data_IF_654811853419
#
_entry.id   IF_654811853419
#
_cell.length_a   1.000
_cell.length_b   1.000
_cell.length_c   1.000
_cell.angle_alpha   90.00
_cell.angle_beta   90.00
_cell.angle_gamma   90.00
#
_symmetry.space_group_name_H-M   'P 1'
#
loop_
_entity.id
_entity.type
_entity.pdbx_description
1 polymer ?
#
# COMPACT_ATOMS: atom_id res chain seq x y z
N UNK A 1 33.30 15.69 -12.28
CA UNK A 1 32.51 16.77 -12.27
C UNK A 1 31.16 16.10 -12.69
N UNK A 2 30.26 16.12 -11.62
CA UNK A 2 28.88 16.41 -11.33
C UNK A 2 28.58 17.34 -12.67
N UNK A 3 27.57 16.56 -13.98
CA UNK A 3 27.46 17.80 -14.87
C UNK A 3 26.16 18.88 -15.12
N UNK A 4 25.94 18.84 -13.68
CA UNK A 4 24.74 19.82 -12.87
C UNK A 4 25.59 21.04 -12.70
N UNK A 5 24.37 22.39 -12.98
CA UNK A 5 24.82 23.48 -12.52
C UNK A 5 24.64 23.77 -10.17
N UNK A 6 25.15 24.68 -10.22
CA UNK A 6 24.58 25.46 -9.12
C UNK A 6 23.03 25.76 -8.72
N UNK A 7 23.06 26.07 -9.35
CA UNK A 7 20.94 26.30 -9.17
C UNK A 7 20.69 24.61 -9.12
N UNK A 8 20.88 23.64 -9.86
CA UNK A 8 19.97 22.51 -9.96
C UNK A 8 20.46 21.80 -8.89
N UNK A 9 21.68 21.60 -8.19
CA UNK A 9 22.61 21.03 -6.87
C UNK A 9 21.67 21.94 -5.99
N UNK A 10 21.05 23.16 -5.51
CA UNK A 10 20.43 23.93 -4.46
C UNK A 10 19.23 23.31 -4.68
N UNK A 11 18.31 23.19 -6.05
CA UNK A 11 17.04 22.87 -6.57
C UNK A 11 17.11 20.96 -5.89
N UNK A 12 18.21 20.57 -5.95
CA UNK A 12 17.75 18.83 -5.32
C UNK A 12 17.88 18.97 -4.25
N UNK A 13 18.97 19.55 -3.46
CA UNK A 13 18.94 20.07 -2.31
C UNK A 13 17.80 20.30 -1.61
N UNK A 14 16.97 21.16 -2.19
CA UNK A 14 16.24 21.45 -1.31
C UNK A 14 14.83 20.31 -1.31
N UNK A 15 14.86 19.69 -2.89
CA UNK A 15 13.73 18.48 -2.62
C UNK A 15 14.27 17.47 -1.42
N UNK A 16 15.26 17.19 -1.23
CA UNK A 16 15.99 16.18 -0.23
C UNK A 16 15.48 16.53 1.09
N UNK A 17 15.57 17.99 1.76
CA UNK A 17 15.22 18.75 2.76
C UNK A 17 13.65 18.58 2.91
N UNK A 18 12.93 19.06 1.85
CA UNK A 18 11.84 18.74 2.33
C UNK A 18 10.60 17.25 2.46
N UNK A 19 11.59 16.30 1.59
CA UNK A 19 11.06 15.12 1.44
C UNK A 19 11.34 14.35 3.00
N UNK A 20 12.68 14.76 3.42
CA UNK A 20 13.00 14.54 5.21
C UNK A 20 12.17 15.21 6.28
N UNK A 21 11.46 16.52 6.07
CA UNK A 21 10.95 17.01 6.89
C UNK A 21 9.47 16.50 6.76
N UNK A 22 9.20 15.73 5.42
CA UNK A 22 7.79 14.87 5.51
C UNK A 22 7.97 13.63 6.72
N UNK A 23 9.16 13.16 6.44
CA UNK A 23 9.26 11.60 6.80
C UNK A 23 9.86 12.09 8.54
N UNK A 24 10.07 13.04 8.85
CA UNK A 24 10.15 13.15 9.95
C UNK A 24 8.57 13.84 10.72
N UNK A 25 7.98 14.15 9.98
CA UNK A 25 6.63 14.92 10.33
C UNK A 25 5.66 13.32 10.31
N UNK A 26 5.62 12.10 9.49
CA UNK A 26 5.68 10.91 9.34
C UNK A 26 6.06 9.93 10.42
N UNK A 27 7.21 10.40 11.00
CA UNK A 27 7.89 9.65 12.36
C UNK A 27 7.25 10.03 13.40
N UNK A 28 6.28 11.01 13.76
CA UNK A 28 5.80 11.31 14.79
C UNK A 28 4.18 10.73 15.22
N UNK A 29 4.00 10.09 14.13
CA UNK A 29 2.19 9.05 13.87
C UNK A 29 2.36 8.31 14.79
N UNK A 30 1.24 7.97 15.32
CA UNK A 30 1.16 6.71 16.05
C UNK A 30 0.62 5.57 15.33
N UNK A 31 1.59 4.52 15.16
CA UNK A 31 1.11 3.19 14.29
C UNK A 31 0.04 3.06 13.37
N UNK A 32 -1.21 3.29 13.88
CA UNK A 32 -2.34 3.29 13.05
C UNK A 32 -2.67 4.64 12.11
N UNK A 33 -2.47 5.84 12.58
CA UNK A 33 -2.58 6.78 11.53
C UNK A 33 -1.44 6.67 10.62
N UNK A 34 -0.17 6.32 10.92
CA UNK A 34 0.99 5.99 10.29
C UNK A 34 0.04 5.24 9.34
N UNK A 35 -0.17 3.97 9.44
CA UNK A 35 -0.77 2.77 8.40
C UNK A 35 -2.11 3.80 7.69
N UNK A 36 -2.76 4.52 7.63
CA UNK A 36 -3.77 5.49 7.20
C UNK A 36 -2.91 6.24 6.17
N UNK A 37 -1.89 7.14 6.87
CA UNK A 37 -0.98 7.99 5.74
C UNK A 37 -0.02 7.31 5.16
N UNK A 38 -0.23 6.16 4.85
CA UNK A 38 0.72 5.31 4.09
C UNK A 38 0.82 5.17 2.94
N UNK A 39 0.18 6.07 2.13
CA UNK A 39 0.22 6.49 1.05
C UNK A 39 1.09 7.39 0.63
N UNK A 40 1.42 8.14 1.08
CA UNK A 40 2.58 9.21 1.86
C UNK A 40 4.08 9.26 1.37
N UNK A 41 4.26 7.50 2.63
CA UNK A 41 5.31 7.24 3.00
C UNK A 41 5.86 6.51 1.70
N UNK A 42 4.47 5.91 0.81
CA UNK A 42 5.30 5.20 -0.33
C UNK A 42 5.45 6.48 -1.58
N UNK A 43 4.66 7.61 -1.28
CA UNK A 43 4.95 8.46 -2.44
C UNK A 43 6.69 8.65 -2.12
N UNK A 44 6.77 8.97 -0.86
CA UNK A 44 8.47 9.43 -0.33
C UNK A 44 9.03 8.66 -0.85
N UNK A 45 9.30 7.51 -0.56
CA UNK A 45 9.96 6.35 -1.21
C UNK A 45 10.47 6.12 -2.81
N UNK A 46 9.07 5.99 -3.29
CA UNK A 46 9.34 6.72 -4.73
C UNK A 46 9.99 8.14 -5.29
N UNK A 47 9.88 8.83 -4.54
CA UNK A 47 10.29 10.09 -4.98
C UNK A 47 11.77 10.57 -4.48
N UNK A 48 12.12 9.35 -3.58
CA UNK A 48 13.81 8.97 -3.31
C UNK A 48 14.39 8.29 -3.69
N UNK A 49 13.40 7.24 -4.96
CA UNK A 49 14.25 6.40 -5.89
C UNK A 49 14.33 6.83 -7.20
N UNK A 50 13.56 7.94 -7.57
CA UNK A 50 13.77 9.09 -8.88
C UNK A 50 14.94 10.13 -8.21
N UNK A 51 15.26 10.47 -7.21
CA UNK A 51 15.67 11.39 -6.98
C UNK A 51 17.47 10.55 -6.55
N UNK A 52 17.40 9.74 -6.57
CA UNK A 52 18.57 8.85 -6.56
C UNK A 52 19.63 8.39 -8.04
N UNK A 53 18.49 8.76 -9.29
CA UNK A 53 18.98 8.06 -10.29
C UNK A 53 19.43 9.34 -10.83
N UNK A 54 19.39 10.72 -10.46
CA UNK A 54 20.03 11.65 -10.69
C UNK A 54 21.83 11.33 -10.63
N UNK A 55 22.62 11.87 -11.64
CA UNK A 55 24.06 11.83 -10.84
C UNK A 55 24.18 13.19 -9.54
N UNK A 56 23.69 14.02 -9.48
CA UNK A 56 23.62 14.88 -8.23
C UNK A 56 23.58 14.19 -7.13
N UNK A 57 22.94 12.89 -6.75
CA UNK A 57 22.98 12.46 -5.86
C UNK A 57 24.49 11.76 -5.16
N UNK A 58 25.48 11.44 -6.16
CA UNK A 58 26.44 11.19 -5.96
C UNK A 58 27.58 12.35 -5.00
N UNK A 59 27.26 13.73 -4.85
CA UNK A 59 27.55 14.23 -4.07
C UNK A 59 27.22 13.94 -2.83
N UNK A 60 28.47 14.13 -1.69
CA UNK A 60 28.77 13.64 -0.86
C UNK A 60 27.72 14.48 0.22
N UNK A 61 27.09 15.78 0.33
CA UNK A 61 26.46 16.46 0.95
C UNK A 61 24.46 15.40 0.56
N UNK A 62 24.78 15.32 -0.65
CA UNK A 62 23.42 14.39 -0.88
C UNK A 62 23.51 13.45 -0.81
N UNK A 63 24.42 12.44 -0.87
CA UNK A 63 24.65 11.03 -0.29
C UNK A 63 23.80 10.90 0.95
N UNK A 64 24.54 11.87 1.86
CA UNK A 64 24.25 11.80 3.31
C UNK A 64 22.59 11.88 3.55
N UNK A 65 22.42 12.99 3.45
CA UNK A 65 20.88 13.12 3.25
C UNK A 65 20.04 11.95 2.07
N UNK A 66 20.17 11.41 1.41
CA UNK A 66 19.52 10.06 0.87
C UNK A 66 19.60 9.06 1.79
N UNK A 67 20.89 8.82 2.46
CA UNK A 67 20.79 7.59 3.51
C UNK A 67 19.88 8.03 4.39
N UNK A 68 20.15 8.86 5.03
CA UNK A 68 19.06 9.59 5.95
C UNK A 68 17.43 9.26 5.56
N UNK A 69 17.24 9.86 4.47
CA UNK A 69 15.99 9.47 4.30
C UNK A 69 15.54 7.59 4.06
N UNK A 70 16.77 7.07 3.59
CA UNK A 70 16.53 5.69 3.27
C UNK A 70 15.95 4.92 4.47
N UNK A 71 17.38 5.44 5.54
CA UNK A 71 16.79 4.95 6.71
C UNK A 71 15.68 5.35 7.32
N UNK A 72 15.13 6.60 7.68
CA UNK A 72 13.77 6.93 7.86
C UNK A 72 12.67 6.16 7.18
N UNK A 73 12.63 5.84 5.86
CA UNK A 73 11.47 5.16 5.37
C UNK A 73 12.45 3.70 5.80
N UNK A 74 12.67 2.99 5.92
CA UNK A 74 13.08 1.83 6.10
C UNK A 74 12.40 1.86 7.43
N UNK A 75 12.93 2.77 8.68
CA UNK A 75 11.97 2.31 9.95
C UNK A 75 10.40 2.68 9.93
N UNK A 76 9.87 3.45 8.88
CA UNK A 76 8.55 3.87 8.76
C UNK A 76 7.75 2.75 8.12
N UNK A 77 8.42 1.96 7.13
CA UNK A 77 7.65 1.03 6.41
C UNK A 77 7.84 -0.27 7.35
N UNK A 78 8.57 -0.30 7.97
CA UNK A 78 8.44 -1.53 9.63
C UNK A 78 7.28 -1.34 10.61
N UNK A 79 7.23 0.28 10.65
CA UNK A 79 6.22 0.61 11.31
C UNK A 79 4.38 0.38 10.84
N UNK A 80 4.66 0.12 9.45
CA UNK A 80 3.43 0.61 9.05
C UNK A 80 3.53 -0.45 7.39
N UNK A 81 3.37 -1.89 7.58
CA UNK A 81 3.74 -2.95 7.08
C UNK A 81 2.51 -2.82 5.62
N UNK A 82 3.15 -3.83 4.25
CA UNK A 82 1.99 -4.04 3.86
C UNK A 82 1.25 -4.99 3.80
N UNK A 83 1.83 -5.70 4.49
CA UNK A 83 1.08 -7.32 5.22
C UNK A 83 1.61 -7.70 6.44
N UNK A 84 1.06 -8.81 7.15
CA UNK A 84 1.51 -9.47 8.62
C UNK A 84 1.52 -10.61 8.15
N UNK A 85 2.26 -11.40 9.46
CA UNK A 85 2.26 -13.17 9.17
C UNK A 85 1.24 -13.61 10.45
N UNK A 86 0.43 -13.88 10.51
CA UNK A 86 -0.55 -14.49 11.31
C UNK A 86 0.07 -15.93 11.47
N UNK A 87 0.49 -16.47 13.17
CA UNK A 87 0.21 -18.04 13.72
C UNK A 87 -1.32 -18.16 13.88
N UNK A 88 -1.90 -19.15 13.00
CA UNK A 88 -3.30 -19.82 13.21
C UNK A 88 -3.14 -20.40 14.33
N UNK A 89 -4.13 -20.15 15.62
CA UNK A 89 -4.57 -20.47 17.26
C UNK A 89 -5.68 -21.48 16.88
N UNK A 90 -5.74 -22.62 17.99
CA UNK A 90 -6.48 -23.45 18.10
C UNK A 90 -8.14 -23.28 18.27
N UNK A 91 -8.70 -23.23 17.05
CA UNK A 91 -9.59 -22.75 17.00
C UNK A 91 -10.51 -21.47 16.34
N UNK A 92 -9.06 -21.00 15.55
CA UNK A 92 -9.17 -19.94 14.73
C UNK A 92 -10.20 -20.32 13.23
N UNK A 93 -10.66 -19.30 12.61
CA UNK A 93 -11.48 -19.47 11.31
C UNK A 93 -11.09 -18.13 10.72
N UNK A 94 -10.84 -18.29 9.39
CA UNK A 94 -10.81 -16.97 8.62
C UNK A 94 -11.08 -15.65 9.15
N UNK A 95 -12.54 -16.11 8.77
CA UNK A 95 -13.35 -15.21 9.36
C UNK A 95 -13.12 -14.54 10.74
N UNK A 96 -13.14 -15.04 11.99
CA UNK A 96 -12.33 -14.63 12.98
C UNK A 96 -11.21 -14.17 12.72
N UNK A 97 -10.33 -14.70 12.40
CA UNK A 97 -8.57 -14.08 12.16
C UNK A 97 -8.98 -12.48 11.62
N UNK A 98 -9.75 -12.47 10.50
CA UNK A 98 -10.37 -11.34 9.54
C UNK A 98 -11.03 -10.01 10.72
N UNK A 99 -12.15 -10.33 11.92
CA UNK A 99 -12.35 -9.79 12.75
C UNK A 99 -11.49 -9.12 14.29
N UNK A 100 -10.23 -9.34 13.97
CA UNK A 100 -9.67 -8.94 15.21
C UNK A 100 -9.05 -7.42 14.95
N UNK A 101 -8.62 -6.75 16.21
CA UNK A 101 -8.15 -5.62 16.01
C UNK A 101 -6.74 -5.27 15.36
N UNK A 102 -6.01 -6.44 15.37
CA UNK A 102 -4.36 -6.42 14.46
C UNK A 102 -4.46 -6.85 13.47
N UNK A 103 -5.63 -6.85 12.42
CA UNK A 103 -5.88 -7.25 11.20
C UNK A 103 -6.95 -6.11 10.65
N UNK A 104 -7.88 -6.45 10.29
CA UNK A 104 -9.36 -5.41 9.54
C UNK A 104 -10.23 -5.18 10.42
N UNK A 105 -10.42 -5.70 11.97
CA UNK A 105 -11.68 -5.19 12.94
C UNK A 105 -13.11 -5.42 11.24
N UNK A 106 -12.92 -5.95 10.60
CA UNK A 106 -13.56 -6.46 9.85
C UNK A 106 -13.90 -8.02 9.42
N UNK A 107 -14.71 -8.81 9.62
CA UNK A 107 -14.93 -10.50 9.52
C UNK A 107 -15.12 -10.44 8.18
N UNK A 108 -15.80 -9.46 7.22
CA UNK A 108 -15.79 -9.73 5.56
C UNK A 108 -14.89 -9.65 4.98
N UNK A 109 -13.76 -9.22 5.29
CA UNK A 109 -12.31 -9.09 5.20
C UNK A 109 -11.82 -10.35 4.74
N UNK A 110 -12.44 -11.42 5.43
CA UNK A 110 -11.90 -12.66 5.29
C UNK A 110 -11.26 -12.98 4.36
N UNK A 111 -11.85 -12.89 2.58
CA UNK A 111 -11.53 -13.58 1.47
C UNK A 111 -10.46 -12.93 1.39
N UNK A 112 -9.76 -11.89 1.96
CA UNK A 112 -8.10 -11.31 1.55
C UNK A 112 -7.12 -12.30 2.01
N UNK A 113 -7.71 -13.25 3.17
CA UNK A 113 -6.59 -13.38 4.12
C UNK A 113 -6.45 -14.89 2.95
N UNK A 114 -7.62 -15.78 2.75
CA UNK A 114 -8.00 -17.17 1.59
C UNK A 114 -6.98 -16.52 0.40
N UNK A 115 -7.35 -15.40 -0.61
CA UNK A 115 -6.70 -15.39 -2.04
C UNK A 115 -5.00 -14.93 -1.33
N UNK A 116 -4.63 -14.53 -0.52
CA UNK A 116 -2.95 -14.40 -0.11
C UNK A 116 -2.47 -15.36 0.05
N UNK A 117 -3.05 -16.43 0.63
CA UNK A 117 -3.01 -18.03 1.14
C UNK A 117 -3.17 -18.76 -0.10
N UNK A 118 -3.90 -18.92 -1.04
CA UNK A 118 -4.58 -19.87 -1.91
C UNK A 118 -3.59 -20.75 -2.07
N UNK A 119 -2.45 -20.65 -1.80
CA UNK A 119 -1.06 -21.99 -2.13
C UNK A 119 -0.99 -22.36 -1.26
N UNK A 120 -1.75 -22.75 0.19
CA UNK A 120 -1.18 -23.02 1.29
C UNK A 120 -3.04 -23.66 1.85
N UNK A 121 -3.83 -23.12 1.21
CA UNK A 121 -5.28 -22.71 1.53
C UNK A 121 -6.24 -23.64 0.49
N UNK A 122 -6.22 -25.15 0.39
CA UNK A 122 -7.11 -25.22 -0.47
C UNK A 122 -8.43 -25.38 -0.65
N UNK A 123 -9.11 -25.38 1.01
CA UNK A 123 -10.62 -25.44 1.37
C UNK A 123 -10.47 -24.06 2.65
N UNK A 124 -11.38 -22.65 2.13
CA UNK A 124 -11.39 -21.80 3.04
C UNK A 124 -11.47 -21.97 4.60
N UNK A 125 -12.60 -23.20 5.13
CA UNK A 125 -13.31 -23.93 6.25
C UNK A 125 -12.10 -24.36 6.52
N UNK A 126 -10.88 -24.69 6.15
CA UNK A 126 -9.79 -25.74 6.70
C UNK A 126 -8.50 -24.59 7.21
N UNK A 127 -8.51 -24.55 7.83
CA UNK A 127 -6.73 -23.65 8.52
C UNK A 127 -6.16 -24.73 9.78
N UNK A 128 -5.14 -24.56 9.92
CA UNK A 128 -4.47 -25.09 10.75
C UNK A 128 -3.83 -24.93 12.49
N UNK A 129 -3.81 -25.10 13.17
CA UNK A 129 -3.08 -24.13 14.33
C UNK A 129 -1.33 -24.70 14.00
N UNK A 130 -0.81 -23.24 14.23
CA UNK A 130 0.58 -23.09 13.60
C UNK A 130 0.74 -23.00 12.15
N UNK A 131 -0.10 -23.06 11.63
CA UNK A 131 0.29 -22.39 10.26
C UNK A 131 0.25 -20.98 10.24
N UNK A 132 1.09 -20.12 9.47
CA UNK A 132 2.03 -19.50 9.01
C UNK A 132 0.84 -18.69 7.83
N UNK A 133 0.44 -17.69 7.66
CA UNK A 133 -0.82 -17.16 6.87
C UNK A 133 -0.07 -15.22 6.77
N UNK A 134 -0.51 -14.79 5.93
CA UNK A 134 0.15 -13.94 4.84
C UNK A 134 -1.58 -13.23 5.34
N UNK A 135 -1.19 -11.98 5.91
CA UNK A 135 -2.75 -11.22 6.06
C UNK A 135 -2.01 -9.36 5.07
N UNK A 136 -2.98 -9.45 3.56
CA UNK A 136 -2.16 -8.01 3.47
C UNK A 136 -3.10 -6.63 4.07
N UNK A 137 -2.62 -6.19 4.90
CA UNK A 137 -3.51 -5.00 5.30
C UNK A 137 -3.87 -3.92 4.76
N UNK A 138 -2.68 -3.33 3.70
CA UNK A 138 -2.93 -2.61 2.78
C UNK A 138 -3.00 -3.23 1.25
N UNK A 139 -3.27 -2.04 0.66
CA UNK A 139 -3.49 -2.00 -1.02
C UNK A 139 -2.38 -1.23 -1.66
N UNK A 140 -1.97 -1.73 -3.07
CA UNK A 140 -0.89 -1.15 -4.06
C UNK A 140 -1.60 0.28 -4.53
N UNK A 141 -0.60 0.85 -4.88
CA UNK A 141 -1.32 2.60 -5.31
C UNK A 141 -2.23 2.73 -6.13
N UNK A 142 -1.88 1.69 -7.28
CA UNK A 142 -3.10 1.54 -8.03
C UNK A 142 -4.17 0.45 -7.90
N UNK A 143 -4.56 0.17 -6.63
CA UNK A 143 -5.35 -0.36 -6.14
C UNK A 143 -6.29 -0.10 -5.50
N UNK A 144 -7.73 -0.62 -5.89
CA UNK A 144 -8.74 -0.06 -4.82
C UNK A 144 -9.43 -0.82 -4.02
N UNK A 145 -9.45 -0.74 -2.85
CA UNK A 145 -10.10 -2.08 -1.75
C UNK A 145 -11.23 -1.80 -1.76
N UNK A 146 -12.47 -2.72 -2.33
CA UNK A 146 -13.95 -2.91 -2.22
C UNK A 146 -14.21 -2.61 -0.86
N UNK A 147 -15.17 -1.92 -0.28
CA UNK A 147 -16.05 -1.75 0.68
C UNK A 147 -17.47 -2.51 0.72
N UNK A 148 -18.29 -2.06 1.95
CA UNK A 148 -19.60 -2.32 1.34
C UNK A 148 -20.49 -1.42 0.98
N UNK A 149 -20.96 -1.37 0.04
CA UNK A 149 -22.24 -0.69 -0.65
C UNK A 149 -21.05 0.43 -1.57
N UNK A 150 -19.75 -0.75 -2.33
CA UNK A 150 -19.20 0.10 -3.63
C UNK A 150 -19.86 -0.60 -4.60
N UNK A 151 -19.63 0.17 -5.46
CA UNK A 151 -20.19 -0.30 -7.32
C UNK A 151 -18.95 0.55 -7.85
N UNK A 152 -18.75 0.16 -9.67
CA UNK A 152 -17.57 0.33 -9.75
C UNK A 152 -17.59 1.91 -10.55
N UNK A 153 -18.86 1.98 -11.01
CA UNK A 153 -19.29 3.70 -10.98
C UNK A 153 -18.98 4.73 -9.72
N UNK A 154 -19.40 4.35 -8.66
CA UNK A 154 -18.98 5.08 -7.52
C UNK A 154 -17.37 4.97 -7.31
N UNK A 155 -16.72 4.01 -7.62
CA UNK A 155 -15.32 4.02 -7.39
C UNK A 155 -14.65 4.52 -8.24
N UNK A 156 -15.25 5.02 -9.69
CA UNK A 156 -14.59 5.50 -10.63
C UNK A 156 -14.70 7.18 -9.91
N UNK A 157 -16.23 7.57 -9.57
CA UNK A 157 -16.55 8.83 -9.16
C UNK A 157 -15.21 9.42 -8.18
N UNK A 158 -14.85 8.56 -7.36
CA UNK A 158 -13.93 8.50 -5.92
C UNK A 158 -12.42 8.96 -6.40
N UNK A 159 -11.89 7.54 -7.40
CA UNK A 159 -10.61 7.71 -7.83
C UNK A 159 -10.45 8.88 -9.40
N UNK A 160 -11.24 8.42 -10.10
CA UNK A 160 -11.27 9.57 -11.56
C UNK A 160 -11.82 10.86 -11.47
N UNK A 161 -12.74 11.18 -10.50
CA UNK A 161 -13.86 12.33 -10.28
C UNK A 161 -14.33 12.34 -11.75
N UNK A 162 -14.81 11.37 -11.91
CA UNK A 162 -15.47 10.73 -13.56
C UNK A 162 -16.50 9.83 -13.29
N UNK A 163 -17.41 9.43 -12.72
CA UNK A 163 -18.22 8.31 -12.42
C UNK A 163 -18.46 6.98 -14.00
N UNK A 164 -18.15 7.73 -15.06
CA UNK A 164 -18.43 7.07 -16.20
C UNK A 164 -17.25 5.99 -16.92
N UNK A 165 -16.13 6.62 -16.00
CA UNK A 165 -15.06 5.66 -16.14
C UNK A 165 -14.95 4.26 -15.26
N UNK A 166 -16.14 3.67 -15.18
CA UNK A 166 -15.67 2.70 -14.41
C UNK A 166 -15.72 1.52 -15.31
N UNK A 167 -16.16 1.47 -16.64
CA UNK A 167 -15.30 0.44 -17.56
C UNK A 167 -13.62 0.26 -17.86
N UNK A 168 -13.48 1.68 -17.72
CA UNK A 168 -12.07 0.96 -17.61
C UNK A 168 -11.32 0.34 -16.19
N UNK A 169 -12.01 0.67 -15.01
CA UNK A 169 -11.92 -0.15 -13.92
C UNK A 169 -12.36 -1.89 -14.41
N UNK A 170 -13.56 -1.77 -14.99
CA UNK A 170 -14.24 -3.37 -15.06
C UNK A 170 -13.05 -3.92 -16.26
N UNK A 171 -12.77 -3.62 -17.43
CA UNK A 171 -11.73 -4.05 -18.09
C UNK A 171 -10.72 -4.70 -17.90
N UNK A 172 -9.90 -3.56 -16.80
CA UNK A 172 -8.63 -4.11 -15.80
C UNK A 172 -8.72 -5.29 -15.18
N UNK A 173 -10.11 -5.54 -14.62
CA UNK A 173 -10.13 -6.44 -13.68
C UNK A 173 -11.41 -7.46 -14.38
N UNK A 174 -11.48 -8.15 -15.69
CA UNK A 174 -12.52 -8.88 -15.77
C UNK A 174 -12.17 -10.25 -15.64
N UNK A 175 -10.87 -10.51 -15.51
CA UNK A 175 -10.46 -11.94 -14.37
C UNK A 175 -11.13 -12.15 -13.63
N UNK A 176 -11.44 -11.12 -12.78
CA UNK A 176 -11.93 -10.98 -11.16
C UNK A 176 -13.36 -10.89 -11.35
N UNK A 177 -14.26 -10.21 -12.50
CA UNK A 177 -14.91 -9.45 -12.32
C UNK A 177 -16.50 -10.05 -13.27
N UNK A 178 -16.85 -11.04 -12.87
CA UNK A 178 -17.97 -11.59 -14.53
C UNK A 178 -19.19 -10.52 -14.25
N UNK A 179 -19.32 -9.45 -13.37
CA UNK A 179 -20.91 -8.75 -13.77
C UNK A 179 -20.40 -7.43 -13.49
N UNK A 180 -20.36 -5.91 -14.33
CA UNK A 180 -20.32 -5.08 -13.82
C UNK A 180 -20.93 -4.11 -12.79
N UNK A 181 -22.20 -4.97 -12.32
CA UNK A 181 -22.82 -4.62 -10.81
C UNK A 181 -22.32 -5.03 -9.86
N UNK A 182 -21.68 -6.25 -10.07
CA UNK A 182 -20.97 -7.08 -8.63
C UNK A 182 -20.04 -7.13 -8.96
N UNK A 183 -19.73 -6.38 -7.78
CA UNK A 183 -18.17 -6.14 -6.65
C UNK A 183 -18.92 -6.49 -5.41
N UNK A 184 -17.79 -7.32 -4.62
CA UNK A 184 -17.95 -7.80 -3.28
C UNK A 184 -17.16 -6.82 -2.67
N UNK A 185 -17.22 -7.04 -1.07
CA UNK A 185 -16.35 -6.02 -0.31
C UNK A 185 -15.22 -7.36 0.12
N UNK A 186 -13.78 -6.37 0.39
CA UNK A 186 -12.72 -7.12 0.26
C UNK A 186 -11.98 -7.78 -0.82
N UNK A 187 -12.66 -7.56 -1.92
CA UNK A 187 -12.07 -7.57 -3.49
C UNK A 187 -10.77 -6.51 -3.10
N UNK A 188 -9.46 -6.37 -4.35
CA UNK A 188 -9.26 -5.73 -4.73
C UNK A 188 -8.66 -5.69 -6.33
N UNK A 189 -9.09 -4.28 -6.44
CA UNK A 189 -9.35 -3.57 -7.55
C UNK A 189 -8.09 -3.58 -8.39
N UNK A 190 -7.44 -3.24 -9.47
CA UNK A 190 -6.66 -2.82 -10.44
C UNK A 190 -7.36 -1.66 -10.85
N UNK A 191 -6.48 -0.36 -10.56
CA UNK A 191 -7.28 1.09 -11.07
C UNK A 191 -6.07 1.53 -12.56
N UNK A 192 -6.46 1.57 -13.30
CA UNK A 192 -5.80 1.83 -14.62
C UNK A 192 -5.47 3.46 -14.09
N UNK A 193 -4.28 3.97 -14.53
CA UNK A 193 -4.40 5.64 -14.69
C UNK A 193 -5.50 6.22 -15.82
N UNK A 194 -5.41 7.42 -15.52
CA UNK A 194 -6.35 8.17 -16.49
C UNK A 194 -6.18 8.57 -17.98
#
# INVERSE_FOLDING_TARGET
MVGATEAEIKAYGQRLDNLLRQLQGLATLAPEELQRRRGELKAAAMELGELKMSSISALPEMAAKITRAEKLIGDLMMRAPDQITYEVAKGDHLWGIASKPETYEDPYMWPRIYRANREQINDPDLIYPKQMLTVPIAVGENQYLVTSGDFLSKIAAAVYNDPTMWHKIYKANASQIVEANLVFPAQVLEIPAN
#
